data_IF_317888575548
#
_entry.id   IF_317888575548
#
_cell.length_a   1.000
_cell.length_b   1.000
_cell.length_c   1.000
_cell.angle_alpha   90.00
_cell.angle_beta   90.00
_cell.angle_gamma   90.00
#
_symmetry.space_group_name_H-M   'P 1'
#
loop_
_entity.id
_entity.type
_entity.pdbx_description
1 polymer ?
#
# COMPACT_ATOMS: atom_id res chain seq x y z
N UNK A 1 6.28 -2.91 -15.17
CA UNK A 1 5.49 -2.92 -13.57
C UNK A 1 4.38 -1.70 -13.83
N UNK A 2 3.26 -2.46 -13.65
CA UNK A 2 1.72 -1.80 -13.88
C UNK A 2 2.09 -1.21 -11.95
N UNK A 3 1.69 0.27 -11.83
CA UNK A 3 2.37 0.92 -10.81
C UNK A 3 0.95 0.61 -9.79
N UNK A 4 -0.66 0.79 -10.21
CA UNK A 4 -1.91 0.01 -9.50
C UNK A 4 -2.61 -0.50 -10.50
N UNK A 5 -3.40 -1.48 -10.45
CA UNK A 5 -4.45 -2.08 -11.24
C UNK A 5 -5.89 -2.41 -10.48
N UNK A 6 -6.86 -1.84 -10.37
CA UNK A 6 -7.94 -2.96 -10.15
C UNK A 6 -7.62 -4.38 -10.19
N UNK A 7 -7.66 -5.05 -8.50
CA UNK A 7 -7.24 -6.16 -9.18
C UNK A 7 -8.57 -7.37 -9.05
N UNK A 8 -8.70 -7.86 -9.27
CA UNK A 8 -10.28 -9.36 -9.10
C UNK A 8 -10.01 -9.89 -8.12
N UNK A 9 -10.13 -9.44 -7.02
CA UNK A 9 -10.83 -10.73 -5.90
C UNK A 9 -10.41 -11.88 -5.75
N UNK A 10 -11.24 -12.43 -7.06
CA UNK A 10 -10.60 -14.35 -7.44
C UNK A 10 -9.33 -14.17 -7.82
N UNK A 11 -8.22 -13.45 -8.31
CA UNK A 11 -7.14 -13.37 -8.45
C UNK A 11 -6.39 -13.98 -7.37
N UNK A 12 -6.95 -13.63 -5.94
CA UNK A 12 -6.20 -13.57 -4.54
C UNK A 12 -6.75 -15.01 -3.82
N UNK A 13 -8.19 -15.42 -4.65
CA UNK A 13 -8.46 -16.33 -3.54
C UNK A 13 -7.72 -17.71 -3.51
N UNK A 14 -6.56 -17.57 -4.13
CA UNK A 14 -6.03 -18.58 -4.35
C UNK A 14 -4.74 -18.68 -3.45
N UNK A 15 -4.22 -17.27 -3.12
CA UNK A 15 -3.26 -16.50 -2.46
C UNK A 15 -3.19 -17.06 -0.81
N UNK A 16 -2.43 -17.13 -0.56
CA UNK A 16 -2.21 -16.97 1.14
C UNK A 16 -2.55 -15.78 1.93
N UNK A 17 -3.55 -15.66 2.82
CA UNK A 17 -3.15 -14.33 3.44
C UNK A 17 -1.76 -14.65 4.23
N UNK A 18 -0.89 -13.31 4.83
CA UNK A 18 0.02 -13.34 5.51
C UNK A 18 0.16 -12.22 6.42
N UNK A 19 -0.37 -11.41 6.67
CA UNK A 19 -0.60 -10.20 7.51
C UNK A 19 -2.24 -9.20 6.77
N UNK A 20 -2.72 -8.79 7.91
CA UNK A 20 -3.72 -7.65 7.51
C UNK A 20 -3.45 -6.27 8.76
N UNK A 21 -4.13 -5.64 8.29
CA UNK A 21 -4.62 -4.28 8.85
C UNK A 21 -6.01 -3.75 8.85
N UNK A 22 -6.63 -2.74 9.28
CA UNK A 22 -7.73 -2.42 9.03
C UNK A 22 -7.67 -1.74 7.75
N UNK A 23 -7.07 -1.48 6.88
CA UNK A 23 -6.46 -0.56 5.27
C UNK A 23 -6.07 -1.62 4.89
N UNK A 24 -4.81 -2.42 4.68
CA UNK A 24 -4.26 -3.40 4.20
C UNK A 24 -4.22 -4.74 4.37
N UNK A 25 -4.19 -5.41 3.21
CA UNK A 25 -3.71 -6.68 3.27
C UNK A 25 -2.52 -7.46 2.56
N UNK A 26 -1.92 -8.31 3.15
CA UNK A 26 -0.41 -8.55 2.29
C UNK A 26 -0.97 -10.08 1.64
N UNK A 27 -1.53 -10.17 0.47
CA UNK A 27 -1.11 -11.95 0.21
C UNK A 27 0.12 -12.62 -0.49
N UNK A 28 0.22 -13.52 -0.36
CA UNK A 28 1.30 -14.72 -0.67
C UNK A 28 0.47 -15.04 -2.56
N UNK A 29 1.51 -14.80 -3.23
CA UNK A 29 0.54 -15.31 -5.07
C UNK A 29 1.53 -15.99 -5.33
N UNK A 30 2.20 -16.48 -4.82
CA UNK A 30 3.77 -17.85 -5.14
C UNK A 30 4.82 -17.02 -6.12
N UNK A 31 5.22 -18.11 -5.94
CA UNK A 31 6.91 -17.56 -6.66
C UNK A 31 7.54 -16.51 -6.34
N UNK A 32 7.67 -16.03 -5.09
CA UNK A 32 8.34 -15.48 -4.49
C UNK A 32 7.44 -13.68 -4.75
N UNK A 33 6.48 -13.68 -5.21
CA UNK A 33 5.81 -12.58 -5.19
C UNK A 33 4.39 -12.35 -3.91
N UNK A 34 4.09 -10.92 -3.83
CA UNK A 34 3.52 -10.46 -2.49
C UNK A 34 2.22 -9.45 -3.47
N UNK A 35 1.23 -9.57 -3.13
CA UNK A 35 0.21 -8.31 -3.52
C UNK A 35 0.14 -7.83 -1.95
N UNK A 36 0.61 -6.54 -2.08
CA UNK A 36 -0.22 -5.01 -0.85
C UNK A 36 -1.38 -4.95 -1.30
N UNK A 37 -2.57 -5.37 -1.05
CA UNK A 37 -3.72 -5.05 -1.19
C UNK A 37 -4.33 -3.63 -0.33
N UNK A 38 -4.90 -3.01 -0.91
CA UNK A 38 -5.69 -1.47 -0.58
C UNK A 38 -7.25 -1.92 -0.25
N UNK A 39 -7.90 -2.34 1.15
CA UNK A 39 -9.10 -2.99 1.44
C UNK A 39 -9.46 -1.76 1.99
N UNK A 40 -10.47 -1.01 1.89
CA UNK A 40 -11.39 -0.29 2.58
C UNK A 40 -12.57 0.01 2.06
N UNK A 41 -13.37 -0.43 2.41
CA UNK A 41 -15.10 -0.48 2.56
C UNK A 41 -15.94 -0.03 1.77
N UNK A 42 -15.04 1.54 1.27
CA UNK A 42 -15.73 2.44 0.41
C UNK A 42 -14.98 2.56 -1.04
N UNK A 43 -13.62 1.99 -1.03
CA UNK A 43 -13.14 1.51 -2.71
C UNK A 43 -12.86 0.11 -3.13
N UNK A 44 -12.90 0.04 -4.67
CA UNK A 44 -12.20 -1.21 -5.21
C UNK A 44 -11.14 -1.63 -4.82
N UNK A 45 -10.82 -2.82 -4.61
CA UNK A 45 -9.76 -3.64 -4.54
C UNK A 45 -8.49 -3.38 -5.18
N UNK A 46 -7.86 -2.25 -4.98
CA UNK A 46 -6.70 -2.17 -5.61
C UNK A 46 -5.35 -2.93 -4.96
N UNK A 47 -4.34 -3.21 -5.76
CA UNK A 47 -3.18 -3.96 -5.49
C UNK A 47 -1.42 -3.98 -5.76
N UNK A 48 -0.51 -3.83 -5.58
CA UNK A 48 0.28 -3.27 -6.10
C UNK A 48 1.14 -5.21 -5.95
N UNK A 49 1.77 -5.88 -6.62
CA UNK A 49 2.60 -6.64 -6.78
C UNK A 49 3.74 -6.84 -7.22
N UNK A 50 4.56 -7.45 -6.37
CA UNK A 50 5.96 -7.13 -5.73
C UNK A 50 6.42 -8.25 -5.50
N UNK A 51 8.00 -8.35 -6.23
CA UNK A 51 9.25 -9.47 -5.11
C UNK A 51 9.09 -9.46 -3.99
N UNK A 52 9.42 -10.74 -3.44
CA UNK A 52 9.64 -10.61 -2.06
C UNK A 52 10.71 -9.50 -1.18
N UNK A 53 11.33 -9.47 -1.85
CA UNK A 53 12.34 -8.08 -1.57
C UNK A 53 12.30 -6.77 -1.84
N UNK A 54 11.10 -7.01 -2.86
CA UNK A 54 10.53 -5.33 -3.06
C UNK A 54 9.61 -5.14 -2.24
N UNK A 55 8.78 -5.87 -1.41
CA UNK A 55 8.00 -5.65 -0.29
C UNK A 55 8.16 -5.00 0.69
N UNK A 56 9.39 -5.02 1.00
CA UNK A 56 10.60 -4.46 1.83
C UNK A 56 10.71 -3.26 1.87
N UNK A 57 11.21 -3.45 0.96
CA UNK A 57 11.66 -2.02 0.03
C UNK A 57 11.17 -1.04 -0.23
N UNK A 58 9.89 -1.21 -0.99
CA UNK A 58 8.37 -0.33 -1.31
C UNK A 58 7.78 -0.43 -0.06
N UNK A 59 7.37 -0.91 0.83
CA UNK A 59 6.74 -0.30 2.18
C UNK A 59 7.42 0.54 2.70
N UNK A 60 9.04 0.76 3.09
CA UNK A 60 9.97 1.14 3.76
C UNK A 60 9.51 2.85 2.88
N UNK A 61 9.83 2.67 1.37
CA UNK A 61 10.08 3.68 0.64
C UNK A 61 8.42 4.68 1.27
N UNK A 62 7.59 4.28 1.09
CA UNK A 62 6.15 4.37 1.50
C UNK A 62 5.90 5.13 2.44
N UNK A 63 6.28 4.38 4.11
CA UNK A 63 6.41 5.14 4.64
C UNK A 63 7.31 6.27 5.34
N UNK A 64 8.35 6.47 4.18
CA UNK A 64 9.53 7.60 4.25
C UNK A 64 8.89 8.59 4.11
N UNK A 65 7.93 8.31 2.66
CA UNK A 65 7.45 9.42 1.63
C UNK A 65 6.40 9.86 2.43
N UNK A 66 5.24 9.14 2.81
CA UNK A 66 4.14 9.70 3.56
C UNK A 66 4.49 10.58 4.88
N UNK A 67 5.51 10.45 5.67
CA UNK A 67 5.92 10.61 6.62
C UNK A 67 6.49 12.35 6.11
N UNK A 68 7.17 12.50 5.44
CA UNK A 68 7.87 13.52 4.29
C UNK A 68 6.54 14.07 4.03
N UNK A 69 5.90 13.83 3.24
CA UNK A 69 4.63 14.52 2.85
C UNK A 69 3.91 15.54 3.93
N UNK A 70 3.07 14.16 5.22
CA UNK A 70 2.72 14.77 6.01
C UNK A 70 3.21 16.16 6.71
N UNK A 71 5.02 15.87 6.89
CA UNK A 71 5.72 17.04 7.47
C UNK A 71 5.58 18.69 6.81
N UNK A 72 5.28 18.31 5.41
CA UNK A 72 5.22 19.80 4.73
C UNK A 72 3.91 20.15 4.68
N UNK A 73 2.85 19.13 4.66
CA UNK A 73 1.92 19.59 4.55
C UNK A 73 1.27 20.29 6.15
N UNK A 74 1.44 19.46 7.18
CA UNK A 74 1.49 20.36 8.80
C UNK A 74 2.54 21.42 8.54
N UNK A 75 3.87 21.55 8.59
CA UNK A 75 4.66 23.13 8.12
C UNK A 75 3.57 24.12 7.39
N UNK A 76 2.86 24.19 6.06
CA UNK A 76 2.30 24.84 5.40
C UNK A 76 1.08 25.46 6.26
N UNK A 77 0.02 24.67 6.87
CA UNK A 77 -0.54 24.74 7.67
C UNK A 77 -0.98 25.88 8.96
N UNK A 78 0.54 24.98 9.42
CA UNK A 78 0.86 25.83 10.82
C UNK A 78 0.89 27.23 10.30
N UNK A 79 1.92 27.81 9.26
CA UNK A 79 1.97 28.63 8.57
C UNK A 79 1.26 30.09 8.08
N UNK A 80 -0.13 28.94 7.19
CA UNK A 80 -1.09 29.70 7.42
C UNK A 80 -2.33 30.43 8.48
N UNK A 81 -1.77 29.45 10.01
CA UNK A 81 -3.07 29.43 10.89
C UNK A 81 -2.23 31.13 11.73
N UNK A 82 -0.56 30.91 11.17
CA UNK A 82 -0.13 32.36 12.23
C UNK A 82 -0.35 33.91 11.61
N UNK A 83 -0.28 33.18 9.47
CA UNK A 83 -0.91 34.74 9.08
C UNK A 83 -2.45 34.96 9.69
#
# INVERSE_FOLDING_TARGET
MKLVASIDPKALTNGRLIAESSEFAIFDIGHDTYALVHRHEAVDWQAITISGDGLFRVAELIARATRSLYRSVASELSQERKR
#
